data_IF_613692462209
#
_entry.id   IF_613692462209
#
_cell.length_a   1.000
_cell.length_b   1.000
_cell.length_c   1.000
_cell.angle_alpha   90.00
_cell.angle_beta   90.00
_cell.angle_gamma   90.00
#
_symmetry.space_group_name_H-M   'P 1'
#
loop_
_entity.id
_entity.type
_entity.pdbx_description
1 polymer ?
#
# COMPACT_ATOMS: atom_id res chain seq x y z
N UNK A 1 -57.29 29.94 -7.02
CA UNK A 1 -56.11 29.09 -6.72
C UNK A 1 -55.66 28.34 -7.49
N UNK A 2 -54.25 28.46 -8.07
CA UNK A 2 -53.73 27.84 -9.37
C UNK A 2 -53.32 26.48 -8.13
N UNK A 3 -53.44 25.39 -8.63
CA UNK A 3 -53.29 23.81 -8.74
C UNK A 3 -51.45 23.90 -9.13
N UNK A 4 -50.33 23.50 -8.90
CA UNK A 4 -49.42 23.58 -9.11
C UNK A 4 -48.61 22.13 -9.35
N UNK A 5 -49.25 20.85 -10.15
CA UNK A 5 -48.88 19.75 -10.19
C UNK A 5 -46.73 19.74 -10.59
N UNK A 6 -46.34 19.86 -10.02
CA UNK A 6 -45.04 19.25 -10.46
C UNK A 6 -44.59 18.14 -10.80
N UNK A 7 -44.42 17.89 -12.11
CA UNK A 7 -43.58 16.93 -12.87
C UNK A 7 -42.50 16.34 -12.15
N UNK A 8 -42.58 15.18 -11.45
CA UNK A 8 -41.22 14.65 -10.75
C UNK A 8 -40.39 14.03 -12.29
N UNK A 9 -39.72 14.87 -12.72
CA UNK A 9 -38.74 13.97 -13.84
C UNK A 9 -37.71 13.44 -13.07
N UNK A 10 -37.76 11.88 -13.41
CA UNK A 10 -36.51 11.23 -13.72
C UNK A 10 -35.60 10.98 -13.95
N UNK A 11 -34.83 11.81 -13.90
CA UNK A 11 -33.50 11.75 -15.05
C UNK A 11 -32.57 10.18 -14.34
N UNK A 12 -33.34 9.50 -14.71
CA UNK A 12 -31.88 8.58 -14.64
C UNK A 12 -30.95 8.17 -16.12
N UNK A 13 -30.15 8.95 -15.72
CA UNK A 13 -28.92 9.10 -16.61
C UNK A 13 -28.18 7.85 -15.94
N UNK A 14 -28.78 7.03 -17.02
CA UNK A 14 -27.61 5.68 -16.89
C UNK A 14 -25.87 6.34 -16.87
N UNK A 15 -25.50 6.43 -15.77
CA UNK A 15 -23.87 5.86 -15.90
C UNK A 15 -23.81 4.54 -15.69
N UNK A 16 -23.21 4.11 -16.95
CA UNK A 16 -22.77 2.82 -17.13
C UNK A 16 -21.56 3.09 -16.15
N UNK A 17 -21.84 2.34 -14.12
CA UNK A 17 -20.62 1.78 -13.54
C UNK A 17 -20.01 0.84 -13.64
N UNK A 18 -19.05 0.94 -14.32
CA UNK A 18 -17.87 0.07 -14.01
C UNK A 18 -18.29 -1.48 -13.00
N UNK A 19 -17.99 -2.29 -13.66
CA UNK A 19 -18.56 -3.21 -12.60
C UNK A 19 -18.38 -3.47 -11.37
N UNK A 20 -19.16 -3.94 -10.81
CA UNK A 20 -19.00 -3.87 -8.74
C UNK A 20 -18.26 -5.11 -8.37
N UNK A 21 -17.26 -4.59 -7.83
CA UNK A 21 -16.15 -5.31 -7.16
C UNK A 21 -16.19 -6.90 -6.98
N UNK A 22 -15.41 -7.91 -7.58
CA UNK A 22 -15.67 -9.39 -7.81
C UNK A 22 -13.90 -9.42 -7.32
N UNK A 23 -13.99 -10.40 -6.38
CA UNK A 23 -12.13 -10.70 -5.89
C UNK A 23 -12.38 -11.98 -6.17
N UNK A 24 -13.33 -12.46 -7.13
CA UNK A 24 -12.85 -14.10 -7.87
C UNK A 24 -12.80 -13.74 -9.54
N UNK A 25 -12.81 -12.96 -9.82
CA UNK A 25 -12.71 -12.47 -11.23
C UNK A 25 -10.72 -12.16 -11.62
N UNK A 26 -10.49 -11.12 -9.91
CA UNK A 26 -9.13 -10.23 -9.76
C UNK A 26 -8.75 -12.17 -9.78
N UNK A 27 -8.65 -12.84 -8.68
CA UNK A 27 -8.23 -13.98 -8.90
C UNK A 27 -7.80 -14.97 -10.37
N UNK A 28 -8.89 -15.12 -10.68
CA UNK A 28 -8.83 -15.75 -12.05
C UNK A 28 -8.18 -15.00 -13.34
N UNK A 29 -8.00 -14.12 -13.52
CA UNK A 29 -7.65 -12.73 -14.06
C UNK A 29 -6.08 -13.08 -13.91
N UNK A 30 -5.60 -12.93 -12.79
CA UNK A 30 -4.24 -13.13 -12.49
C UNK A 30 -3.72 -14.53 -11.98
N UNK A 31 -3.50 -15.61 -12.38
CA UNK A 31 -3.05 -17.21 -12.65
C UNK A 31 -2.14 -17.02 -11.94
N UNK A 32 -1.06 -16.28 -12.37
CA UNK A 32 0.34 -16.30 -12.34
C UNK A 32 0.56 -15.49 -10.33
N UNK A 33 -0.02 -14.86 -10.12
CA UNK A 33 0.21 -14.50 -8.52
C UNK A 33 -0.88 -15.39 -8.15
N UNK A 34 -1.91 -16.21 -8.13
CA UNK A 34 -2.49 -16.99 -7.49
C UNK A 34 -1.97 -18.16 -7.73
N UNK A 35 -0.82 -18.77 -8.37
CA UNK A 35 -0.34 -19.78 -7.96
C UNK A 35 0.76 -19.80 -7.19
N UNK A 36 1.49 -18.66 -7.16
CA UNK A 36 2.05 -18.26 -6.18
C UNK A 36 2.05 -18.06 -4.67
N UNK A 37 0.82 -17.60 -4.70
CA UNK A 37 0.09 -17.74 -3.18
C UNK A 37 -0.63 -18.50 -2.87
N UNK A 38 -1.50 -19.62 -3.80
CA UNK A 38 -2.17 -20.69 -3.39
C UNK A 38 -1.65 -21.91 -1.86
N UNK A 39 -0.48 -21.92 -1.39
CA UNK A 39 0.24 -22.01 -0.39
C UNK A 39 -0.32 -21.68 0.92
N UNK A 40 -0.89 -20.86 0.68
CA UNK A 40 -1.07 -20.09 1.84
C UNK A 40 -2.53 -19.92 2.00
N UNK A 41 -3.66 -21.34 1.72
CA UNK A 41 -4.74 -21.47 2.11
C UNK A 41 -4.34 -22.92 2.97
N UNK A 42 -3.00 -23.30 3.39
CA UNK A 42 -2.87 -24.29 4.28
C UNK A 42 -2.11 -23.70 5.33
N UNK A 43 -1.89 -22.53 5.54
CA UNK A 43 -1.25 -21.58 6.40
C UNK A 43 -2.15 -21.08 7.62
N UNK A 44 -2.37 -22.14 8.84
CA UNK A 44 -3.18 -21.10 10.02
C UNK A 44 -2.43 -20.08 10.65
N UNK A 45 -2.60 -18.70 10.29
CA UNK A 45 -2.86 -17.81 10.98
C UNK A 45 -2.96 -17.56 12.55
N UNK A 46 -1.39 -17.39 12.94
CA UNK A 46 -1.47 -17.35 14.38
C UNK A 46 -2.08 -16.10 15.08
N UNK A 47 -1.63 -14.82 15.00
CA UNK A 47 -1.96 -13.44 15.26
C UNK A 47 -2.96 -12.46 14.36
N UNK A 48 -3.83 -12.25 14.75
CA UNK A 48 -4.18 -11.03 13.87
C UNK A 48 -2.98 -9.76 13.68
N UNK A 49 -3.33 -9.58 12.25
CA UNK A 49 -2.35 -8.68 11.70
C UNK A 49 -2.95 -7.56 11.35
N UNK A 50 -2.63 -6.20 11.36
CA UNK A 50 -2.92 -5.05 11.00
C UNK A 50 -1.91 -4.68 9.84
N UNK A 51 -2.15 -4.06 8.44
CA UNK A 51 -1.15 -3.41 7.69
C UNK A 51 -2.08 -1.95 7.46
N UNK A 52 -0.94 -1.46 7.52
CA UNK A 52 -1.54 0.14 6.91
C UNK A 52 -1.33 0.42 5.32
N UNK A 53 -2.00 0.88 4.53
CA UNK A 53 -1.79 0.71 3.02
C UNK A 53 -1.81 2.64 3.09
N UNK A 54 -0.35 3.45 2.41
CA UNK A 54 -0.27 4.88 2.90
C UNK A 54 -0.03 5.34 1.52
N UNK A 55 -1.65 5.91 0.46
CA UNK A 55 -1.35 6.51 -0.71
C UNK A 55 -2.83 7.44 -0.84
N UNK A 56 -3.21 7.33 -1.78
CA UNK A 56 -4.59 7.49 -2.27
C UNK A 56 -5.79 7.54 -1.39
N UNK A 57 -7.11 7.50 -1.96
CA UNK A 57 -8.17 7.31 -1.38
C UNK A 57 -8.46 5.65 -1.76
N UNK A 58 -9.03 5.11 -0.62
CA UNK A 58 -9.48 3.48 -0.76
C UNK A 58 -10.97 3.74 -0.12
N UNK A 59 -11.96 2.96 -1.67
CA UNK A 59 -13.36 2.50 -1.27
C UNK A 59 -13.87 1.98 0.22
N UNK A 60 -13.66 2.03 1.67
CA UNK A 60 -13.82 0.88 2.54
C UNK A 60 -15.23 0.57 2.81
N UNK A 61 -16.09 1.28 1.84
CA UNK A 61 -17.66 0.26 1.70
C UNK A 61 -17.27 -1.15 1.36
N UNK A 62 -16.36 -0.58 -0.39
CA UNK A 62 -16.07 -2.17 -1.06
C UNK A 62 -15.32 -3.31 -0.47
N UNK A 63 -14.20 -2.78 0.35
CA UNK A 63 -13.45 -3.31 1.21
C UNK A 63 -13.84 -3.68 2.49
N UNK A 64 -14.99 -3.61 3.24
CA UNK A 64 -15.56 -3.43 4.54
C UNK A 64 -14.86 -4.53 5.26
N UNK A 65 -14.86 -5.83 4.90
CA UNK A 65 -14.58 -6.90 5.64
C UNK A 65 -13.41 -7.05 5.66
N UNK A 66 -12.44 -6.67 5.12
CA UNK A 66 -10.77 -6.18 5.54
C UNK A 66 -10.50 -5.42 6.28
N UNK A 67 -11.17 -4.14 6.49
CA UNK A 67 -10.86 -2.62 6.81
C UNK A 67 -10.68 -3.09 8.30
N UNK A 68 -9.60 -3.07 9.39
CA UNK A 68 -9.73 -2.84 10.87
C UNK A 68 -10.24 -1.25 10.99
N UNK A 69 -11.33 -1.46 11.38
CA UNK A 69 -11.96 0.03 12.56
C UNK A 69 -11.65 0.15 13.89
N UNK A 70 -11.61 1.75 13.80
CA UNK A 70 -11.16 2.23 15.18
C UNK A 70 -12.45 1.68 16.05
N UNK A 71 -13.04 0.91 17.03
CA UNK A 71 -13.81 0.70 17.61
C UNK A 71 -14.41 1.54 18.48
N UNK A 72 -12.75 2.54 19.25
CA UNK A 72 -13.21 4.00 20.16
C UNK A 72 -13.54 5.40 19.49
N UNK A 73 -13.52 4.91 18.12
CA UNK A 73 -14.48 6.30 17.37
C UNK A 73 -15.69 5.77 16.74
N UNK A 74 -16.22 6.79 17.61
CA UNK A 74 -18.15 7.13 16.95
C UNK A 74 -18.20 7.65 15.33
N UNK A 75 -18.49 6.48 14.25
CA UNK A 75 -18.54 6.93 13.03
C UNK A 75 -19.65 8.28 13.08
N UNK A 76 -18.42 9.19 12.04
CA UNK A 76 -19.33 10.41 11.99
C UNK A 76 -20.31 11.67 12.62
N UNK A 77 -19.78 11.60 14.08
CA UNK A 77 -20.07 12.77 15.11
C UNK A 77 -18.74 13.69 15.30
N UNK A 78 -17.58 13.57 13.89
CA UNK A 78 -16.70 14.63 14.23
C UNK A 78 -15.78 15.21 15.07
N UNK A 79 -15.67 13.77 16.48
CA UNK A 79 -14.94 14.13 17.49
C UNK A 79 -13.60 13.46 17.31
N UNK A 80 -12.78 13.59 17.95
CA UNK A 80 -11.58 13.31 17.94
C UNK A 80 -12.08 11.69 19.97
N UNK A 81 -12.87 11.02 19.76
CA UNK A 81 -13.42 10.31 20.76
C UNK A 81 -12.22 9.22 21.70
N UNK A 82 -11.25 8.39 21.04
CA UNK A 82 -10.20 8.18 21.77
C UNK A 82 -8.88 8.52 21.97
N UNK A 83 -9.01 10.23 21.99
CA UNK A 83 -8.07 11.29 22.23
C UNK A 83 -6.63 10.71 21.52
N UNK A 84 -6.81 10.14 20.48
CA UNK A 84 -5.49 10.06 20.06
C UNK A 84 -5.02 11.00 19.12
N UNK A 85 -5.73 12.45 18.55
CA UNK A 85 -5.23 13.35 17.67
C UNK A 85 -5.47 13.38 16.63
N UNK A 86 -6.81 12.40 16.13
CA UNK A 86 -6.79 11.84 14.56
C UNK A 86 -8.73 12.25 14.75
N UNK A 87 -9.34 13.71 14.51
CA UNK A 87 -10.45 12.85 14.25
C UNK A 87 -11.47 12.32 13.36
N UNK A 88 -12.42 11.69 14.06
CA UNK A 88 -13.56 10.67 13.40
C UNK A 88 -12.83 9.70 12.49
N UNK A 89 -11.50 9.13 13.07
CA UNK A 89 -11.16 8.23 12.29
C UNK A 89 -11.06 7.05 12.18
N UNK A 90 -12.32 6.45 12.23
CA UNK A 90 -13.30 5.37 12.32
C UNK A 90 -12.48 4.32 11.18
N UNK A 91 -12.61 4.35 9.72
CA UNK A 91 -12.17 3.50 9.10
C UNK A 91 -10.48 3.70 8.83
N UNK A 92 -10.39 5.05 8.67
CA UNK A 92 -8.88 4.98 8.74
C UNK A 92 -8.81 7.04 8.99
N UNK A 93 -7.76 6.97 8.18
CA UNK A 93 -6.92 8.70 7.95
C UNK A 93 -7.05 9.27 6.58
N UNK A 94 -7.21 10.48 6.23
CA UNK A 94 -7.02 11.26 5.68
C UNK A 94 -6.76 12.14 5.68
N UNK A 95 -5.16 12.17 5.41
CA UNK A 95 -3.99 14.00 6.02
C UNK A 95 -4.17 14.95 4.93
N UNK A 96 -4.95 14.90 4.29
CA UNK A 96 -5.09 15.87 2.67
C UNK A 96 -6.27 16.68 3.50
N UNK A 97 -7.14 16.24 3.67
CA UNK A 97 -8.18 17.15 4.24
C UNK A 97 -8.47 16.89 6.27
N UNK A 98 -7.40 16.28 6.68
CA UNK A 98 -7.35 16.17 8.56
C UNK A 98 -8.35 15.78 8.75
N UNK A 99 -9.58 14.40 8.75
CA UNK A 99 -9.88 14.28 9.00
C UNK A 99 -10.51 12.28 8.86
N UNK A 100 -11.09 11.57 9.12
CA UNK A 100 -11.11 10.59 9.20
C UNK A 100 -12.42 10.18 7.93
N UNK A 101 -13.05 11.10 7.32
CA UNK A 101 -13.80 11.09 6.45
C UNK A 101 -13.05 10.44 5.14
N UNK A 102 -12.73 9.07 4.44
CA UNK A 102 -12.78 8.49 3.25
C UNK A 102 -14.01 8.56 2.60
N UNK A 103 -14.22 9.73 2.11
CA UNK A 103 -15.21 10.08 1.35
C UNK A 103 -14.78 10.96 -0.13
N UNK A 104 -13.80 11.21 0.16
CA UNK A 104 -13.38 12.42 -1.18
C UNK A 104 -12.83 11.25 -2.48
N UNK A 105 -13.43 11.08 -3.26
CA UNK A 105 -13.37 10.49 -4.25
C UNK A 105 -11.91 11.38 -5.20
N UNK A 106 -11.04 10.66 -4.87
CA UNK A 106 -9.35 11.11 -6.05
C UNK A 106 -9.85 11.25 -6.89
N UNK A 107 -9.64 11.76 -7.83
CA UNK A 107 -9.52 11.56 -9.45
C UNK A 107 -9.11 10.27 -10.26
N UNK A 108 -8.55 8.99 -9.34
CA UNK A 108 -8.00 8.20 -9.79
C UNK A 108 -8.29 7.40 -9.18
N UNK A 109 -8.84 5.73 -9.07
CA UNK A 109 -8.54 4.68 -8.56
C UNK A 109 -7.05 3.64 -8.23
N UNK A 110 -5.98 4.52 -7.85
CA UNK A 110 -5.13 3.89 -7.96
C UNK A 110 -4.54 2.95 -6.54
N UNK A 111 -5.18 3.93 -5.39
CA UNK A 111 -4.84 2.57 -4.02
C UNK A 111 -6.32 1.63 -4.26
N UNK A 112 -7.70 1.25 -4.78
CA UNK A 112 -8.29 0.50 -5.04
C UNK A 112 -7.87 -0.23 -5.74
N UNK A 113 -6.78 -0.05 -6.99
CA UNK A 113 -6.48 -1.04 -7.90
C UNK A 113 -5.50 -1.91 -6.75
N UNK A 114 -4.84 -1.17 -5.86
CA UNK A 114 -3.94 -2.30 -4.79
C UNK A 114 -4.65 -2.54 -4.45
N UNK A 115 -5.42 -2.21 -3.52
CA UNK A 115 -6.18 -3.01 -2.61
C UNK A 115 -7.28 -3.88 -2.75
N UNK A 116 -7.99 -3.90 -4.68
CA UNK A 116 -8.27 -5.00 -4.73
C UNK A 116 -7.79 -5.91 -5.00
N UNK A 117 -6.08 -6.25 -5.09
CA UNK A 117 -5.38 -7.06 -5.38
C UNK A 117 -4.97 -7.69 -4.11
N UNK A 118 -5.10 -6.94 -2.76
CA UNK A 118 -5.05 -7.44 -1.52
C UNK A 118 -6.06 -8.41 -1.21
N UNK A 119 -7.04 -7.62 -0.84
CA UNK A 119 -8.35 -8.27 -1.01
C UNK A 119 -8.90 -9.45 -1.76
N UNK A 120 -8.46 -9.76 -3.00
CA UNK A 120 -8.79 -10.35 -3.62
C UNK A 120 -8.07 -11.60 -3.08
N UNK A 121 -6.97 -11.92 -2.60
CA UNK A 121 -5.91 -12.54 -2.03
C UNK A 121 -5.65 -13.25 -0.98
N UNK A 122 -6.37 -12.03 -0.16
CA UNK A 122 -7.00 -12.37 1.24
C UNK A 122 -7.72 -13.33 1.70
N UNK A 123 -8.86 -12.49 0.71
CA UNK A 123 -10.12 -13.83 0.56
C UNK A 123 -10.07 -15.01 0.03
N UNK A 124 -9.26 -14.98 -0.98
CA UNK A 124 -8.73 -16.56 -2.13
C UNK A 124 -8.08 -17.24 -0.80
N UNK A 125 -7.45 -16.88 -0.05
CA UNK A 125 -6.57 -17.66 0.86
C UNK A 125 -7.17 -17.78 1.75
N UNK A 126 -8.45 -17.40 2.35
CA UNK A 126 -8.72 -17.17 3.56
C UNK A 126 -7.89 -16.99 4.65
N UNK A 127 -7.65 -15.41 4.65
CA UNK A 127 -6.58 -14.92 5.43
C UNK A 127 -7.04 -14.03 6.45
N UNK A 128 -7.98 -14.73 7.37
CA UNK A 128 -9.26 -13.59 7.82
C UNK A 128 -8.61 -12.82 8.85
N UNK A 129 -7.59 -13.15 9.18
CA UNK A 129 -6.77 -12.41 10.17
C UNK A 129 -5.96 -10.88 10.29
N UNK A 130 -5.73 -10.71 8.87
CA UNK A 130 -5.09 -9.81 8.19
C UNK A 130 -6.28 -8.76 7.94
N UNK A 131 -6.06 -7.55 8.52
CA UNK A 131 -6.90 -6.67 8.37
C UNK A 131 -6.35 -5.29 8.01
N UNK A 132 -6.97 -3.96 6.73
CA UNK A 132 -5.90 -3.28 6.58
C UNK A 132 -6.07 -1.82 7.19
N UNK A 133 -5.45 -0.72 7.27
CA UNK A 133 -6.24 0.58 7.66
C UNK A 133 -5.31 1.65 6.45
N UNK A 134 -6.45 1.83 5.94
CA UNK A 134 -6.20 2.99 4.39
C UNK A 134 -5.88 4.20 4.76
N UNK A 135 -4.80 4.84 4.38
CA UNK A 135 -4.64 6.24 4.72
C UNK A 135 -4.20 7.11 3.34
N UNK A 136 -4.89 8.18 3.58
CA UNK A 136 -5.12 9.22 2.39
C UNK A 136 -4.00 9.88 2.78
N UNK A 137 -2.78 10.50 1.50
CA UNK A 137 -1.74 11.45 1.85
C UNK A 137 -1.58 12.21 0.79
N UNK A 138 -2.38 12.18 -0.42
CA UNK A 138 -2.32 12.67 -1.63
C UNK A 138 -3.71 13.83 -1.56
N UNK A 139 -3.36 14.63 -2.50
CA UNK A 139 -4.58 16.03 -2.60
C UNK A 139 -5.71 14.75 -3.72
N UNK A 140 -6.67 15.38 -3.79
CA UNK A 140 -7.90 15.48 -4.60
C UNK A 140 -7.81 15.05 -6.35
N UNK A 141 -6.42 15.87 -6.77
CA UNK A 141 -6.33 15.49 -7.95
C UNK A 141 -4.99 14.42 -8.21
N UNK A 142 -3.98 13.79 -7.05
CA UNK A 142 -3.57 13.46 -6.61
C UNK A 142 -1.98 13.88 -7.04
N UNK A 143 -2.12 15.25 -6.96
CA UNK A 143 -0.84 15.84 -7.04
C UNK A 143 0.03 15.98 -5.49
N UNK A 144 1.19 15.77 -5.39
CA UNK A 144 2.28 16.08 -3.98
C UNK A 144 2.46 17.20 -3.93
N UNK A 145 2.03 17.90 -3.16
CA UNK A 145 2.37 19.28 -2.85
C UNK A 145 3.45 19.14 -1.94
N UNK A 146 3.97 20.74 -1.53
CA UNK A 146 5.22 20.58 -0.77
C UNK A 146 5.08 19.92 0.74
N UNK A 147 3.55 19.83 0.80
CA UNK A 147 3.65 19.05 2.50
C UNK A 147 3.47 17.53 2.29
N UNK A 148 3.82 16.96 1.09
CA UNK A 148 3.51 15.35 0.98
C UNK A 148 4.55 14.63 1.96
N UNK A 149 5.19 14.86 2.06
CA UNK A 149 6.56 13.93 2.82
C UNK A 149 6.44 14.42 4.56
N UNK A 150 5.71 15.24 4.63
CA UNK A 150 5.29 15.75 6.17
C UNK A 150 4.06 15.33 6.25
N UNK A 151 3.03 14.85 5.32
CA UNK A 151 1.59 13.77 5.17
C UNK A 151 2.18 12.34 5.30
N UNK A 152 3.49 11.87 4.78
CA UNK A 152 3.90 10.50 5.02
C UNK A 152 4.37 10.14 6.13
N UNK A 153 5.24 10.93 6.73
CA UNK A 153 5.61 10.95 7.70
C UNK A 153 4.86 10.92 9.30
N UNK A 154 3.23 11.90 9.06
CA UNK A 154 2.58 11.69 10.00
C UNK A 154 1.57 10.46 9.91
N UNK A 155 1.27 10.38 8.34
CA UNK A 155 0.99 8.76 8.21
C UNK A 155 1.35 7.22 8.71
N UNK A 156 2.46 7.29 8.67
CA UNK A 156 3.55 6.57 9.41
C UNK A 156 3.10 6.38 10.64
N UNK A 157 3.59 7.22 11.68
CA UNK A 157 3.18 7.44 13.01
C UNK A 157 1.56 7.21 13.42
N UNK A 158 0.93 7.51 12.60
CA UNK A 158 -0.54 7.26 12.71
C UNK A 158 -1.23 5.79 12.57
N UNK A 159 -0.14 5.09 11.17
CA UNK A 159 -0.20 3.69 11.72
C UNK A 159 0.56 2.91 12.36
N UNK A 160 1.27 3.66 13.08
CA UNK A 160 2.16 3.00 14.16
C UNK A 160 1.25 3.12 15.81
N UNK A 161 0.35 4.30 15.82
CA UNK A 161 -0.88 4.40 16.90
C UNK A 161 -1.66 3.15 16.80
N UNK A 162 -2.43 3.61 15.34
CA UNK A 162 -3.94 2.50 15.05
C UNK A 162 -2.96 0.86 15.20
N UNK A 163 -1.54 0.37 15.34
CA UNK A 163 -1.25 -0.62 15.68
C UNK A 163 -0.84 -1.56 14.43
N UNK A 164 -0.41 -0.99 13.65
CA UNK A 164 0.23 -1.40 12.45
C UNK A 164 1.33 -2.31 12.53
N UNK A 165 1.35 -3.16 12.04
CA UNK A 165 2.63 -4.43 11.79
C UNK A 165 3.55 -4.50 10.52
N UNK A 166 2.54 -3.86 9.37
CA UNK A 166 3.16 -3.71 8.19
C UNK A 166 2.62 -2.25 7.64
N UNK A 167 3.26 -1.96 6.97
CA UNK A 167 2.82 -0.93 6.02
C UNK A 167 3.48 -0.70 4.52
N UNK A 168 2.51 -0.16 3.61
CA UNK A 168 2.95 -0.44 2.37
C UNK A 168 2.45 0.81 1.68
N UNK A 169 3.80 1.30 1.00
CA UNK A 169 3.41 2.31 0.08
C UNK A 169 4.24 2.57 -1.22
N UNK A 170 3.09 2.21 -2.02
CA UNK A 170 2.95 2.27 -3.29
C UNK A 170 3.16 3.79 -3.58
N UNK A 171 4.01 4.85 -3.55
CA UNK A 171 4.26 6.21 -3.40
C UNK A 171 5.85 6.31 -3.53
N UNK A 172 5.80 7.76 -4.02
CA UNK A 172 7.57 7.71 -3.90
C UNK A 172 7.43 9.67 -4.53
N UNK A 173 8.55 10.02 -3.82
CA UNK A 173 9.46 11.35 -4.42
C UNK A 173 10.63 10.90 -4.62
N UNK A 174 11.48 12.11 -5.68
CA UNK A 174 12.56 11.90 -5.91
C UNK A 174 13.40 12.17 -4.24
N UNK A 175 14.05 11.69 -3.54
CA UNK A 175 14.71 12.11 -2.48
C UNK A 175 15.53 13.45 -2.51
N UNK A 176 15.86 13.53 -3.97
CA UNK A 176 16.90 14.89 -4.12
C UNK A 176 16.00 15.64 -3.96
N UNK A 177 14.99 15.86 -4.29
CA UNK A 177 13.96 17.16 -4.18
C UNK A 177 14.22 18.41 -3.00
N UNK A 178 14.49 19.00 -3.36
CA UNK A 178 13.99 20.32 -2.91
C UNK A 178 12.77 20.43 -2.02
N UNK A 179 11.88 20.62 -2.63
CA UNK A 179 10.56 20.82 -2.76
C UNK A 179 9.75 20.26 -1.03
N UNK A 180 9.88 18.69 -1.14
CA UNK A 180 9.20 17.49 -0.65
C UNK A 180 10.15 18.17 1.04
N UNK A 181 11.15 18.24 1.10
CA UNK A 181 11.49 18.25 2.10
C UNK A 181 12.22 19.02 2.86
N UNK A 182 11.64 20.49 2.63
CA UNK A 182 11.28 21.93 3.12
C UNK A 182 10.30 22.20 3.78
N UNK A 183 9.70 21.25 4.27
CA UNK A 183 8.24 21.51 5.18
C UNK A 183 8.42 21.70 6.82
N UNK A 184 9.73 21.82 7.52
CA UNK A 184 10.07 22.33 8.87
C UNK A 184 11.11 23.83 8.63
N UNK A 185 11.17 25.09 8.72
CA UNK A 185 11.58 26.56 8.61
C UNK A 185 12.52 26.11 7.50
N UNK A 186 11.88 25.37 6.03
CA UNK A 186 12.05 25.75 4.96
C UNK A 186 13.85 25.20 4.65
N UNK A 187 13.78 24.22 5.42
CA UNK A 187 15.28 23.46 5.49
C UNK A 187 15.09 22.10 5.76
N UNK A 188 15.97 21.63 4.47
CA UNK A 188 16.12 20.38 3.97
C UNK A 188 16.35 18.84 5.01
N UNK A 189 17.68 19.60 5.61
CA UNK A 189 17.57 18.74 6.97
C UNK A 189 17.02 18.71 8.18
N UNK A 190 16.47 19.52 8.70
CA UNK A 190 15.11 19.25 9.59
C UNK A 190 14.02 18.40 9.26
N UNK A 191 13.09 18.78 8.30
CA UNK A 191 12.58 17.75 7.23
C UNK A 191 12.84 16.17 7.30
N UNK A 192 14.04 16.31 6.98
CA UNK A 192 14.58 14.65 6.14
C UNK A 192 14.70 13.88 7.68
N UNK A 193 15.05 14.50 8.63
CA UNK A 193 15.58 14.01 10.06
C UNK A 193 13.95 13.85 10.54
N UNK A 194 13.07 14.85 10.17
CA UNK A 194 11.59 14.65 10.37
C UNK A 194 11.04 13.16 10.11
N UNK A 195 11.29 13.07 9.06
CA UNK A 195 10.60 11.96 8.15
C UNK A 195 11.25 10.58 9.10
N UNK A 196 13.12 10.39 8.73
CA UNK A 196 13.30 9.42 9.68
C UNK A 196 13.19 9.63 10.47
N UNK A 197 12.73 10.31 11.98
CA UNK A 197 12.53 9.80 12.89
C UNK A 197 11.11 8.70 13.25
N UNK A 198 9.98 9.05 12.29
CA UNK A 198 9.18 8.56 11.65
C UNK A 198 9.43 7.06 11.36
N UNK A 199 9.91 6.70 10.51
CA UNK A 199 10.33 5.45 10.28
C UNK A 199 10.87 4.99 11.16
N UNK A 200 12.12 5.67 11.78
CA UNK A 200 12.37 4.96 13.17
C UNK A 200 11.52 4.65 14.26
N UNK A 201 10.75 5.81 14.49
CA UNK A 201 9.64 5.03 15.53
C UNK A 201 8.79 3.60 15.19
N UNK A 202 8.56 3.97 13.97
CA UNK A 202 8.02 2.87 13.52
C UNK A 202 8.95 1.22 13.41
N UNK A 203 10.30 1.34 13.19
CA UNK A 203 10.99 0.48 13.35
C UNK A 203 11.31 0.03 14.90
N UNK A 204 11.30 0.85 15.81
CA UNK A 204 11.31 0.83 16.78
C UNK A 204 10.53 -0.18 17.32
N UNK A 205 8.85 -0.23 17.00
CA UNK A 205 7.85 -1.20 17.14
C UNK A 205 8.04 -2.49 16.54
N UNK A 206 9.07 -2.93 15.60
CA UNK A 206 9.12 -3.60 14.84
C UNK A 206 8.32 -3.96 13.91
N UNK A 207 7.92 -2.66 13.20
CA UNK A 207 6.82 -2.67 12.14
C UNK A 207 7.66 -2.77 10.70
N UNK A 208 7.42 -3.49 9.75
CA UNK A 208 8.19 -3.78 8.60
C UNK A 208 7.53 -2.45 7.44
N UNK A 209 8.36 -2.06 7.07
CA UNK A 209 7.79 -0.74 6.14
C UNK A 209 8.30 -0.91 4.49
N UNK A 210 7.41 -1.35 3.80
CA UNK A 210 7.80 -1.76 2.31
C UNK A 210 7.32 -0.69 1.29
N UNK A 211 7.96 -0.12 0.66
CA UNK A 211 8.35 0.96 -0.33
C UNK A 211 8.35 0.51 -1.44
N UNK A 212 7.97 0.97 -3.12
CA UNK A 212 7.67 1.13 -4.26
C UNK A 212 9.05 1.65 -4.82
N UNK A 213 9.80 0.52 -5.25
CA UNK A 213 11.01 1.08 -6.25
C UNK A 213 10.35 1.91 -7.49
N UNK A 214 10.69 2.95 -7.87
CA UNK A 214 10.23 4.00 -8.76
C UNK A 214 9.65 3.00 -10.22
N UNK A 215 8.66 3.63 -10.94
CA UNK A 215 8.22 3.04 -12.14
C UNK A 215 9.08 3.34 -13.46
N UNK A 216 10.21 3.90 -13.20
CA UNK A 216 11.31 4.38 -14.52
C UNK A 216 11.79 3.44 -14.76
N UNK A 217 11.93 2.33 -15.50
CA UNK A 217 13.09 1.24 -15.50
C UNK A 217 14.45 2.00 -16.35
N UNK A 218 14.89 3.43 -16.58
CA UNK A 218 15.76 4.06 -16.78
C UNK A 218 16.71 3.93 -15.39
N UNK A 219 16.01 4.42 -14.68
CA UNK A 219 16.39 4.73 -13.15
C UNK A 219 17.22 4.32 -12.39
N UNK A 220 18.51 4.17 -11.99
CA UNK A 220 19.51 3.85 -11.48
C UNK A 220 19.53 4.57 -9.83
N UNK A 221 18.72 3.50 -8.91
CA UNK A 221 18.28 4.42 -7.41
C UNK A 221 19.84 4.76 -6.60
N UNK A 222 20.84 3.53 -6.99
CA UNK A 222 22.00 4.17 -6.34
C UNK A 222 22.00 5.42 -6.56
N UNK A 223 21.80 6.15 -7.86
CA UNK A 223 22.57 7.55 -8.14
C UNK A 223 21.17 8.61 -7.72
N UNK A 224 20.28 8.22 -8.32
CA UNK A 224 18.98 8.49 -8.05
C UNK A 224 17.50 8.54 -6.91
N UNK A 225 18.09 8.37 -5.83
CA UNK A 225 17.27 7.33 -4.59
C UNK A 225 15.57 7.97 -4.83
N UNK A 226 14.65 7.34 -4.30
CA UNK A 226 13.50 8.27 -4.22
C UNK A 226 13.09 7.45 -2.69
N UNK A 227 12.15 8.49 -2.03
CA UNK A 227 11.54 8.38 -0.62
C UNK A 227 10.14 7.87 -1.44
N UNK A 228 9.51 6.80 0.09
CA UNK A 228 10.10 6.05 1.10
C UNK A 228 11.12 5.00 0.62
N UNK A 229 10.94 4.49 -0.49
CA UNK A 229 11.23 3.08 -0.79
C UNK A 229 13.19 2.71 -0.60
N UNK A 230 13.77 4.04 -1.01
CA UNK A 230 15.62 4.23 -0.59
C UNK A 230 15.56 4.39 0.72
N UNK A 231 14.66 4.66 1.64
CA UNK A 231 15.23 5.18 3.41
C UNK A 231 15.65 4.13 3.78
N UNK A 232 16.76 4.49 4.56
CA UNK A 232 17.11 3.76 5.78
C UNK A 232 15.82 3.13 6.38
N UNK A 233 15.31 2.08 6.85
CA UNK A 233 14.70 1.02 7.27
C UNK A 233 13.38 0.66 6.69
N UNK A 234 13.44 1.21 5.70
CA UNK A 234 12.51 0.64 4.37
C UNK A 234 12.66 -0.08 3.64
N UNK A 235 12.59 -1.84 3.48
CA UNK A 235 12.17 -2.49 2.39
C UNK A 235 11.53 -1.77 0.95
N UNK A 236 12.87 -1.91 0.22
CA UNK A 236 12.54 -1.41 -1.18
C UNK A 236 11.81 -2.26 -1.85
N UNK A 237 11.13 -2.40 -2.99
CA UNK A 237 10.48 -3.62 -4.02
C UNK A 237 10.48 -3.02 -5.20
N UNK A 238 11.65 -3.42 -6.06
CA UNK A 238 10.93 -3.73 -7.55
C UNK A 238 10.00 -4.54 -8.26
N UNK A 239 9.29 -4.18 -9.32
CA UNK A 239 8.92 -4.88 -10.09
C UNK A 239 9.64 -5.84 -10.89
N UNK A 240 9.07 -6.73 -11.28
CA UNK A 240 9.58 -7.90 -12.38
C UNK A 240 8.18 -8.05 -13.55
N UNK A 241 8.48 -8.62 -14.42
CA UNK A 241 7.36 -9.43 -15.22
C UNK A 241 7.84 -11.25 -14.51
N UNK A 242 6.49 -11.63 -15.59
CA UNK A 242 6.48 -12.96 -15.71
C UNK A 242 7.75 -14.00 -15.89
N UNK A 243 8.58 -13.30 -16.98
CA UNK A 243 10.38 -13.97 -17.45
C UNK A 243 10.88 -13.70 -16.54
N UNK A 244 10.74 -12.94 -15.25
CA UNK A 244 11.64 -12.16 -14.29
C UNK A 244 12.38 -11.10 -14.69
N UNK A 245 12.24 -10.46 -15.58
CA UNK A 245 12.80 -9.01 -15.93
C UNK A 245 12.72 -7.79 -15.23
N UNK A 246 13.22 -7.40 -14.74
CA UNK A 246 13.18 -6.14 -13.99
C UNK A 246 12.18 -5.16 -15.16
N UNK A 247 11.17 -4.44 -14.65
CA UNK A 247 10.15 -3.44 -15.18
C UNK A 247 10.34 -2.23 -14.60
N UNK A 248 10.35 -1.97 -13.52
CA UNK A 248 11.07 -0.88 -12.51
C UNK A 248 12.68 -0.65 -12.54
N UNK A 249 12.25 0.92 -11.80
CA UNK A 249 13.82 1.67 -11.84
C UNK A 249 14.64 0.29 -10.96
N UNK A 250 16.04 0.06 -11.10
CA UNK A 250 17.32 -0.77 -10.67
C UNK A 250 18.08 -0.02 -9.50
N UNK A 251 19.03 -0.99 -9.13
CA UNK A 251 20.02 -0.75 -8.31
C UNK A 251 19.68 -1.43 -7.28
N UNK A 252 21.12 -1.45 -6.39
CA UNK A 252 22.18 -2.22 -5.50
C UNK A 252 21.08 -2.08 -3.82
N UNK A 253 20.38 -1.12 -3.86
CA UNK A 253 19.75 -0.21 -2.74
C UNK A 253 18.28 -0.79 -2.82
N UNK A 254 17.58 -1.25 -3.84
CA UNK A 254 16.20 -2.49 -4.18
C UNK A 254 16.15 -3.71 -3.25
N UNK A 255 15.87 -3.59 -2.60
CA UNK A 255 16.00 -4.98 -2.10
C UNK A 255 15.66 -6.54 -2.39
N UNK A 256 13.68 -6.16 -2.51
CA UNK A 256 13.26 -7.44 -3.00
C UNK A 256 12.96 -6.80 -4.54
N UNK A 257 12.14 -8.25 -5.89
CA UNK A 257 11.57 -7.58 -6.51
C UNK A 257 10.23 -8.72 -6.58
N UNK A 258 8.88 -8.53 -7.32
CA UNK A 258 8.12 -9.17 -7.37
C UNK A 258 7.65 -8.97 -8.64
N UNK A 259 6.60 -9.98 -9.19
CA UNK A 259 5.66 -9.88 -10.27
C UNK A 259 4.63 -8.39 -10.20
N UNK A 260 5.26 -7.38 -11.03
CA UNK A 260 3.93 -5.99 -10.65
C UNK A 260 3.56 -5.78 -12.22
N UNK A 261 3.91 -6.36 -13.18
CA UNK A 261 3.18 -6.29 -14.51
C UNK A 261 2.68 -7.39 -15.46
N UNK A 262 1.38 -6.54 -15.93
CA UNK A 262 0.49 -7.50 -16.90
C UNK A 262 -0.42 -7.64 -15.38
N UNK A 263 -0.91 -7.23 -14.45
CA UNK A 263 -1.86 -7.73 -13.43
C UNK A 263 -3.63 -7.23 -13.67
N UNK A 264 -4.53 -7.58 -13.38
CA UNK A 264 -5.42 -7.29 -13.68
C UNK A 264 -6.37 -6.61 -12.14
N UNK A 265 -6.70 -5.50 -12.29
CA UNK A 265 -7.03 -4.78 -10.78
C UNK A 265 -8.18 -3.99 -11.31
N UNK A 266 -9.00 -3.82 -10.27
CA UNK A 266 -10.35 -3.17 -10.01
C UNK A 266 -9.97 -1.42 -9.32
N UNK A 267 -10.29 -0.21 -10.16
CA UNK A 267 -9.56 1.26 -9.93
C UNK A 267 -11.44 1.53 -9.55
N UNK A 268 -12.64 1.28 -9.37
CA UNK A 268 -13.69 1.81 -8.97
C UNK A 268 -14.35 2.83 -9.69
N UNK A 269 -15.40 3.17 -9.76
CA UNK A 269 -16.14 4.16 -10.32
C UNK A 269 -16.31 3.79 -11.66
N UNK A 270 -15.87 4.74 -12.46
CA UNK A 270 -16.12 5.10 -14.22
C UNK A 270 -14.59 4.04 -14.91
N UNK A 271 -13.91 4.23 -14.07
CA UNK A 271 -12.11 3.19 -14.48
C UNK A 271 -12.35 1.80 -14.13
N UNK A 272 -13.41 1.17 -13.77
CA UNK A 272 -13.69 -0.43 -13.45
C UNK A 272 -12.30 -1.08 -13.63
N UNK A 273 -12.34 -2.08 -14.11
CA UNK A 273 -11.16 -2.81 -13.98
C UNK A 273 -10.46 -2.84 -15.25
N UNK A 274 -9.34 -2.89 -14.94
CA UNK A 274 -8.25 -2.78 -15.98
C UNK A 274 -6.74 -3.67 -15.60
N UNK A 275 -6.37 -3.51 -16.72
CA UNK A 275 -4.54 -4.25 -16.79
C UNK A 275 -3.57 -3.07 -16.43
N UNK A 276 -2.60 -3.60 -15.38
CA UNK A 276 -1.84 -2.71 -14.77
C UNK A 276 -0.65 -2.97 -14.65
N UNK A 277 0.56 -2.14 -14.76
CA UNK A 277 1.85 -2.10 -14.16
C UNK A 277 2.55 -1.49 -13.61
N UNK A 278 3.26 -1.82 -12.71
CA UNK A 278 4.21 -1.30 -11.59
C UNK A 278 4.90 -1.61 -10.56
N UNK A 279 5.81 -1.16 -9.89
CA UNK A 279 6.12 -1.43 -8.16
C UNK A 279 5.03 -1.41 -7.62
N UNK A 280 4.39 -0.25 -8.16
CA UNK A 280 3.24 -0.25 -6.93
C UNK A 280 2.26 -1.21 -6.23
N UNK A 281 2.25 -2.48 -7.56
CA UNK A 281 1.70 -3.56 -7.30
C UNK A 281 2.47 -5.06 -6.81
N UNK A 282 3.25 -4.86 -6.99
CA UNK A 282 4.26 -5.10 -6.38
C UNK A 282 4.35 -5.15 -5.02
N UNK A 283 4.70 -4.23 -4.58
CA UNK A 283 4.76 -3.42 -3.06
C UNK A 283 3.68 -4.22 -1.83
N UNK A 284 2.37 -4.21 -2.52
CA UNK A 284 1.79 -4.26 -1.43
C UNK A 284 1.60 -6.04 -1.77
N UNK A 285 1.84 -6.32 -2.25
CA UNK A 285 1.59 -8.41 -2.31
C UNK A 285 2.90 -8.95 -1.54
N UNK A 286 4.11 -7.92 -1.67
CA UNK A 286 4.93 -8.67 -0.81
C UNK A 286 4.76 -7.91 0.89
N UNK A 287 3.76 -6.77 0.97
CA UNK A 287 3.55 -6.30 2.22
C UNK A 287 2.45 -7.22 3.29
N UNK A 288 1.49 -7.96 2.29
CA UNK A 288 0.55 -9.34 2.52
C UNK A 288 1.47 -10.66 2.96
N UNK A 289 2.51 -10.73 2.18
CA UNK A 289 3.36 -11.86 2.86
C UNK A 289 3.92 -11.57 3.66
N UNK A 290 4.56 -10.22 3.69
CA UNK A 290 5.22 -9.57 5.26
C UNK A 290 4.07 -10.11 6.30
N UNK A 291 3.57 -9.89 6.63
CA UNK A 291 1.67 -9.63 7.24
C UNK A 291 1.44 -10.94 7.41
N UNK A 292 1.83 -12.15 6.63
CA UNK A 292 1.51 -13.35 7.14
C UNK A 292 2.31 -14.17 7.58
N UNK A 293 3.44 -13.63 7.26
CA UNK A 293 5.01 -13.82 8.15
C UNK A 293 4.92 -13.50 9.68
N UNK A 294 4.46 -12.31 9.80
CA UNK A 294 4.42 -11.66 11.21
C UNK A 294 3.24 -12.38 11.71
N UNK A 295 2.37 -12.86 11.71
CA UNK A 295 1.31 -13.70 11.90
C UNK A 295 1.94 -14.81 12.31
N UNK A 296 2.45 -15.56 11.87
CA UNK A 296 3.91 -16.45 12.47
C UNK A 296 4.13 -16.64 13.50
N UNK A 297 5.03 -15.32 13.08
CA UNK A 297 6.37 -14.82 13.31
C UNK A 297 6.03 -13.64 14.24
N UNK A 298 5.52 -12.69 15.09
CA UNK A 298 5.49 -11.37 15.54
C UNK A 298 6.73 -10.69 16.00
N UNK A 299 7.86 -11.29 16.17
CA UNK A 299 9.23 -10.97 16.24
C UNK A 299 9.86 -10.50 15.45
N UNK A 300 9.75 -10.27 14.04
CA UNK A 300 9.73 -10.42 12.31
C UNK A 300 10.19 -8.42 12.44
N UNK A 301 11.10 -8.24 12.35
CA UNK A 301 11.59 -6.87 12.10
C UNK A 301 12.26 -6.50 11.18
N UNK A 302 12.83 -5.41 10.83
CA UNK A 302 13.93 -5.22 9.35
C UNK A 302 15.00 -5.40 9.94
N UNK A 303 15.44 -6.03 10.89
CA UNK A 303 16.91 -7.10 10.98
C UNK A 303 16.78 -8.21 10.31
N UNK A 304 15.80 -8.47 9.70
CA UNK A 304 15.56 -9.87 9.51
C UNK A 304 15.16 -9.42 7.84
N UNK A 305 15.89 -8.28 7.36
CA UNK A 305 15.29 -8.41 5.40
C UNK A 305 16.45 -9.02 4.66
N UNK A 306 17.69 -9.62 4.95
CA UNK A 306 18.54 -11.07 4.92
C UNK A 306 17.95 -12.39 4.72
N UNK A 307 16.90 -12.33 5.51
CA UNK A 307 16.03 -13.50 5.29
C UNK A 307 15.49 -13.11 4.32
N UNK A 308 14.61 -12.28 3.81
CA UNK A 308 13.89 -11.92 2.59
C UNK A 308 14.24 -11.96 1.74
N UNK A 309 15.39 -11.41 1.48
CA UNK A 309 16.33 -11.07 0.12
C UNK A 309 16.57 -12.69 -0.30
N UNK A 310 16.94 -13.31 0.80
CA UNK A 310 17.32 -14.92 -0.16
C UNK A 310 16.78 -15.78 0.23
N UNK A 311 15.13 -15.40 -0.13
CA UNK A 311 14.06 -16.00 -0.38
C UNK A 311 13.58 -16.18 -1.53
N UNK A 312 13.93 -17.23 -2.73
CA UNK A 312 14.14 -16.80 -3.83
C UNK A 312 13.74 -18.26 -4.90
N UNK A 313 11.94 -17.01 -5.46
CA UNK A 313 12.14 -18.79 -6.55
C UNK A 313 12.35 -18.70 -8.15
N UNK A 314 13.12 -17.15 -8.60
CA UNK A 314 13.52 -17.49 -10.07
C UNK A 314 14.65 -16.25 -10.22
N UNK A 315 15.45 -16.25 -10.81
CA UNK A 315 16.79 -15.44 -11.11
C UNK A 315 16.14 -14.38 -11.61
N UNK A 316 16.50 -12.96 -11.11
CA UNK A 316 16.16 -12.25 -11.96
C UNK A 316 17.25 -11.91 -13.45
N UNK A 317 16.79 -12.07 -14.98
CA UNK A 317 17.75 -11.87 -16.00
C UNK A 317 17.73 -10.72 -17.05
N UNK A 318 18.97 -10.47 -17.12
CA UNK A 318 18.91 -8.88 -17.90
C UNK A 318 20.55 -8.60 -16.91
N UNK A 319 21.05 -7.26 -17.53
CA UNK A 319 21.96 -6.22 -16.93
C UNK A 319 21.57 -5.39 -15.89
N UNK A 320 20.36 -5.12 -15.01
CA UNK A 320 19.86 -4.45 -14.11
C UNK A 320 19.09 -5.12 -13.20
N UNK A 321 20.01 -5.00 -12.01
CA UNK A 321 20.52 -6.00 -10.92
C UNK A 321 19.80 -4.95 -10.05
N UNK A 322 19.46 -6.05 -8.74
CA UNK A 322 19.02 -5.20 -7.19
C UNK A 322 19.71 -6.39 -6.35
N UNK A 323 19.73 -6.21 -4.94
CA UNK A 323 20.45 -6.67 -4.41
C UNK A 323 19.82 -8.25 -3.97
N UNK A 324 18.77 -8.56 -4.47
CA UNK A 324 18.57 -10.30 -3.70
C UNK A 324 18.97 -10.53 -5.13
N UNK A 325 19.02 -10.15 -6.57
CA UNK A 325 19.22 -11.24 -7.60
C UNK A 325 18.52 -11.66 -7.83
N UNK A 326 17.32 -12.25 -7.30
CA UNK A 326 16.17 -12.93 -7.53
C UNK A 326 14.85 -12.16 -7.15
N UNK A 327 13.80 -13.00 -8.14
CA UNK A 327 12.51 -12.68 -7.64
C UNK A 327 11.93 -13.37 -6.18
N UNK A 328 12.13 -12.41 -4.58
CA UNK A 328 10.95 -12.80 -4.12
C UNK A 328 10.31 -14.01 -3.93
N UNK A 329 10.19 -15.26 -3.03
CA UNK A 329 8.95 -16.07 -3.09
C UNK A 329 8.62 -16.50 -1.38
N UNK A 330 7.06 -16.10 -1.41
CA UNK A 330 6.81 -16.07 -0.61
C UNK A 330 6.42 -17.15 0.14
N UNK A 331 6.71 -18.36 -0.25
CA UNK A 331 6.57 -20.09 0.18
C UNK A 331 7.67 -20.23 1.06
N UNK A 332 9.07 -19.99 -0.14
CA UNK A 332 10.16 -20.29 0.74
C UNK A 332 10.41 -19.23 1.69
N UNK A 333 10.12 -17.76 1.91
CA UNK A 333 10.22 -17.11 2.71
C UNK A 333 9.26 -17.99 4.48
N UNK A 334 7.99 -18.51 3.86
CA UNK A 334 7.15 -18.85 5.28
C UNK A 334 7.74 -20.39 5.43
N UNK A 335 8.34 -20.97 4.39
CA UNK A 335 9.01 -22.02 4.85
C UNK A 335 10.46 -21.86 5.89
N UNK A 336 10.68 -20.58 5.20
CA UNK A 336 12.27 -20.75 6.23
C UNK A 336 11.81 -20.27 7.89
N UNK A 337 10.69 -20.01 8.19
CA UNK A 337 9.69 -19.11 8.97
C UNK A 337 9.72 -20.54 10.04
N UNK A 338 9.24 -21.75 9.83
CA UNK A 338 8.48 -22.74 10.25
C UNK A 338 10.15 -23.54 11.21
#
# INVERSE_FOLDING_TARGET
MRLLILSLSLLITGVSFGGSYDSSEIVKKNPGIAKRLDFLKKIELKNEVTMAIIGDYIHTDTFSHIIKINEKEQDGNFLDDDNNGYEDDYYGMNFNNRNGRLYTPVATGHENGITSLVEAFITDNQLSKIKIIPINVTTDTRTFDELYMKKVSDAIDYARLRGAQVISMSIGVDAESNSFFKFIDNNRQKSLAYYQAAVKRAQDKGILMVGSASNDPARDLVKEPVAPANSTGVISVGNVNFDAKIQSAYGANIDLAWYGTGLYAWYGGKDGYRTVKGSSYSTPLVALTLAVAKSLKPELSFNDVGLFRTSCEKTITGSKNIKSKCVFSPEKLIQKLN
#
